data_IF_851613179630
#
_entry.id   IF_851613179630
#
_cell.length_a   1.000
_cell.length_b   1.000
_cell.length_c   1.000
_cell.angle_alpha   90.00
_cell.angle_beta   90.00
_cell.angle_gamma   90.00
#
_symmetry.space_group_name_H-M   'P 1'
#
loop_
_entity.id
_entity.type
_entity.pdbx_description
1 polymer ?
#
# COMPACT_ATOMS: atom_id res chain seq x y z
N UNK A 1 46.08 10.71 43.63
CA UNK A 1 45.46 10.94 44.82
C UNK A 1 43.75 10.75 44.49
N UNK A 2 43.22 9.67 45.24
CA UNK A 2 41.57 9.23 45.55
C UNK A 2 41.65 9.26 46.43
N UNK A 3 40.61 9.81 47.00
CA UNK A 3 40.14 9.62 48.62
C UNK A 3 38.50 10.26 48.69
N UNK A 4 37.95 8.86 49.11
CA UNK A 4 36.24 8.22 49.11
C UNK A 4 35.83 8.83 50.40
N UNK A 5 34.19 8.97 49.99
CA UNK A 5 33.43 8.63 51.70
C UNK A 5 32.54 8.09 51.14
N UNK A 6 32.12 7.13 51.76
CA UNK A 6 30.75 6.25 51.68
C UNK A 6 30.33 6.35 52.81
N UNK A 7 28.54 6.65 52.64
CA UNK A 7 27.61 5.90 53.26
C UNK A 7 26.68 6.16 53.15
N UNK A 8 24.97 4.93 52.94
CA UNK A 8 25.43 3.80 53.57
C UNK A 8 23.80 3.68 54.19
N UNK A 9 23.22 2.59 54.32
CA UNK A 9 21.82 1.78 54.84
C UNK A 9 20.72 2.30 53.78
N UNK A 10 20.49 0.78 53.53
CA UNK A 10 18.80 0.99 53.34
C UNK A 10 18.47 -0.03 54.56
N UNK A 11 17.17 -1.12 54.85
CA UNK A 11 16.20 -1.11 54.64
C UNK A 11 14.75 -0.82 55.71
N UNK A 12 13.51 -1.22 55.25
CA UNK A 12 12.56 -1.89 55.72
C UNK A 12 11.84 -1.21 57.02
N UNK A 13 10.52 -1.77 57.75
CA UNK A 13 9.78 -2.67 56.68
C UNK A 13 8.10 -2.14 57.19
N UNK A 14 6.74 -2.50 56.71
CA UNK A 14 5.73 -2.59 56.35
C UNK A 14 4.36 -1.93 57.57
N UNK A 15 3.04 -1.91 57.48
CA UNK A 15 1.85 -2.13 58.13
C UNK A 15 0.56 -2.14 57.35
N UNK A 16 -0.15 -3.10 57.91
CA UNK A 16 -0.92 -3.78 57.21
C UNK A 16 -2.10 -3.07 57.75
N UNK A 17 -3.37 -2.63 57.14
CA UNK A 17 -5.31 -3.25 57.70
C UNK A 17 -5.52 -1.72 58.01
N UNK A 18 -6.99 -1.74 56.97
CA UNK A 18 -8.21 -1.61 57.71
C UNK A 18 -9.34 -1.59 56.40
N UNK A 19 -9.68 -2.27 56.08
CA UNK A 19 -11.69 -1.98 56.18
C UNK A 19 -12.19 -1.50 56.75
N UNK A 20 -12.97 -0.40 55.99
CA UNK A 20 -14.64 0.05 56.76
C UNK A 20 -15.58 -0.08 55.85
N UNK A 21 -16.81 -0.64 56.62
CA UNK A 21 -18.17 -0.81 56.00
C UNK A 21 -18.90 -0.36 56.27
N UNK A 22 -19.71 -0.13 55.49
CA UNK A 22 -21.57 0.19 55.46
C UNK A 22 -21.50 1.92 55.45
N UNK A 23 -22.57 1.71 54.57
CA UNK A 23 -24.20 2.18 55.49
C UNK A 23 -25.21 2.28 53.61
N UNK A 24 -25.74 1.13 54.23
CA UNK A 24 -26.81 0.10 53.01
C UNK A 24 -27.96 1.80 53.30
N UNK A 25 -29.16 2.55 52.12
CA UNK A 25 -30.21 2.53 52.31
C UNK A 25 -31.16 1.54 51.81
N UNK A 26 -31.67 1.37 52.19
CA UNK A 26 -32.97 0.43 51.74
C UNK A 26 -34.42 1.00 51.70
N UNK A 27 -35.34 1.34 50.42
CA UNK A 27 -36.33 1.62 50.78
C UNK A 27 -37.47 0.71 49.60
N UNK A 28 -38.44 0.30 50.25
CA UNK A 28 -39.08 -1.36 49.83
C UNK A 28 -40.30 -1.40 48.98
N UNK A 29 -40.66 -2.28 48.38
CA UNK A 29 -41.69 -2.76 47.95
C UNK A 29 -42.19 -2.40 46.68
N UNK A 30 -42.40 -3.05 45.86
CA UNK A 30 -43.36 -4.37 45.72
C UNK A 30 -43.01 -5.37 44.67
N UNK A 31 -43.03 -6.59 45.20
CA UNK A 31 -43.20 -7.95 44.52
C UNK A 31 -44.67 -8.23 43.82
N UNK A 32 -44.52 -9.01 42.59
CA UNK A 32 -45.51 -9.42 41.64
C UNK A 32 -44.90 -10.51 41.27
N UNK A 33 -44.86 -11.40 41.25
CA UNK A 33 -44.27 -12.79 40.46
C UNK A 33 -44.58 -13.30 39.60
N UNK A 34 -44.04 -14.74 39.34
CA UNK A 34 -44.34 -15.85 37.90
C UNK A 34 -44.15 -15.12 36.60
N UNK A 35 -43.14 -16.62 35.74
CA UNK A 35 -42.75 -17.97 36.21
C UNK A 35 -41.67 -18.16 35.45
N UNK A 36 -40.82 -19.04 36.06
CA UNK A 36 -40.24 -20.40 34.92
C UNK A 36 -39.08 -19.95 34.07
N UNK A 37 -37.93 -20.13 33.83
CA UNK A 37 -37.15 -20.36 32.69
C UNK A 37 -35.47 -20.52 33.56
N UNK A 38 -34.88 -22.25 33.69
CA UNK A 38 -33.35 -21.81 33.91
C UNK A 38 -32.62 -21.92 32.73
N UNK A 39 -32.24 -21.22 32.55
CA UNK A 39 -31.20 -20.65 31.65
C UNK A 39 -29.74 -21.69 31.42
N UNK A 40 -29.35 -22.36 31.40
CA UNK A 40 -28.71 -23.43 31.31
C UNK A 40 -27.63 -22.57 30.09
N UNK A 41 -26.36 -22.87 31.35
CA UNK A 41 -24.92 -22.12 30.87
C UNK A 41 -24.48 -23.41 29.88
N UNK A 42 -24.23 -23.27 28.95
CA UNK A 42 -24.03 -24.60 27.96
C UNK A 42 -22.07 -23.97 27.94
N UNK A 43 -21.46 -24.67 28.09
CA UNK A 43 -19.72 -24.16 27.63
C UNK A 43 -19.74 -23.69 26.06
N UNK A 44 -19.07 -22.81 26.31
CA UNK A 44 -18.52 -22.09 24.52
C UNK A 44 -17.84 -22.95 23.67
N UNK A 45 -18.83 -24.63 22.88
CA UNK A 45 -18.59 -25.02 22.11
C UNK A 45 -17.68 -24.24 20.93
N UNK A 46 -16.51 -24.73 20.56
CA UNK A 46 -15.60 -23.91 19.64
C UNK A 46 -16.09 -23.13 18.43
N UNK A 47 -15.96 -21.97 18.20
CA UNK A 47 -16.65 -21.56 16.49
C UNK A 47 -15.11 -21.59 15.79
N UNK A 48 -15.56 -22.23 14.72
CA UNK A 48 -14.64 -22.26 13.53
C UNK A 48 -14.09 -21.07 13.56
N UNK A 49 -12.82 -20.82 13.52
CA UNK A 49 -11.86 -19.72 12.78
C UNK A 49 -12.99 -19.05 11.89
N UNK A 50 -13.46 -18.22 11.83
CA UNK A 50 -13.66 -17.72 10.55
C UNK A 50 -12.95 -17.39 9.49
N UNK A 51 -12.17 -17.96 8.31
CA UNK A 51 -11.43 -17.57 7.42
C UNK A 51 -11.62 -16.34 6.68
N UNK A 52 -11.05 -15.08 6.82
CA UNK A 52 -11.37 -14.04 6.19
C UNK A 52 -10.98 -14.15 4.95
N UNK A 53 -12.01 -14.68 4.46
CA UNK A 53 -11.70 -14.22 2.60
C UNK A 53 -11.80 -13.17 2.09
N UNK A 54 -10.98 -12.57 1.52
CA UNK A 54 -10.69 -11.26 1.16
C UNK A 54 -12.29 -11.03 0.38
N UNK A 55 -12.63 -10.06 0.45
CA UNK A 55 -13.99 -9.45 0.15
C UNK A 55 -13.75 -9.35 -1.35
N UNK A 56 -14.85 -9.68 -1.69
CA UNK A 56 -15.02 -9.64 -3.22
C UNK A 56 -15.55 -8.22 -3.39
N UNK A 57 -14.92 -7.44 -4.19
CA UNK A 57 -15.39 -6.06 -3.79
C UNK A 57 -16.69 -5.73 -4.75
N UNK A 58 -17.04 -5.02 -3.63
CA UNK A 58 -18.76 -4.50 -4.24
C UNK A 58 -18.55 -4.28 -5.90
N UNK A 59 -20.07 -4.43 -6.61
CA UNK A 59 -19.94 -4.05 -7.94
C UNK A 59 -19.72 -2.93 -8.17
N UNK A 60 -19.12 -2.12 -8.90
CA UNK A 60 -18.51 -0.89 -9.07
C UNK A 60 -17.59 -0.49 -8.16
N UNK A 61 -17.15 -1.48 -7.35
CA UNK A 61 -15.87 -0.29 -6.92
C UNK A 61 -14.57 -0.93 -7.53
N UNK A 62 -13.45 -0.25 -7.89
CA UNK A 62 -12.09 0.37 -8.09
C UNK A 62 -10.99 -0.41 -7.30
N UNK A 63 -10.36 -1.82 -7.96
CA UNK A 63 -9.72 -2.48 -7.00
C UNK A 63 -7.89 -2.00 -7.47
N UNK A 64 -7.85 -0.94 -7.05
CA UNK A 64 -6.28 -0.63 -7.31
C UNK A 64 -5.02 -1.42 -6.80
N UNK A 65 -4.08 -1.69 -7.05
CA UNK A 65 -2.66 -2.50 -6.74
C UNK A 65 -1.62 -1.25 -6.55
N UNK A 66 -1.37 -0.63 -5.63
CA UNK A 66 -0.41 0.69 -5.81
C UNK A 66 0.76 -0.94 -5.31
N UNK A 67 2.03 -0.82 -6.94
CA UNK A 67 2.50 -1.92 -6.62
C UNK A 67 4.04 -1.27 -6.96
N UNK A 68 5.07 -1.37 -6.20
CA UNK A 68 6.33 -0.87 -6.17
C UNK A 68 7.54 -1.30 -5.26
N UNK A 69 8.33 -0.42 -4.89
CA UNK A 69 9.23 0.18 -3.53
C UNK A 69 8.80 1.07 -3.00
N UNK A 70 10.30 1.25 -2.10
CA UNK A 70 10.02 2.69 -0.61
C UNK A 70 8.89 3.63 -1.49
N UNK A 71 9.16 4.32 -2.13
CA UNK A 71 8.36 5.44 -3.03
C UNK A 71 6.67 4.85 -2.90
N UNK A 72 6.40 3.68 -3.33
CA UNK A 72 4.82 3.28 -3.03
C UNK A 72 4.52 3.21 -1.45
N UNK A 73 5.71 2.39 -0.64
CA UNK A 73 5.60 2.29 0.57
C UNK A 73 5.20 3.70 1.64
N UNK A 74 5.89 4.79 1.00
CA UNK A 74 5.43 6.35 0.98
C UNK A 74 6.54 6.81 1.78
N UNK A 75 7.79 6.40 1.27
CA UNK A 75 9.16 6.99 2.61
C UNK A 75 9.21 8.48 1.58
N UNK A 76 9.32 8.68 2.77
CA UNK A 76 9.98 10.50 2.01
C UNK A 76 8.13 11.33 2.55
N UNK A 77 7.14 10.70 3.00
CA UNK A 77 5.86 11.05 3.24
C UNK A 77 5.09 10.21 4.02
N UNK A 78 5.76 9.72 5.10
CA UNK A 78 4.89 9.26 5.87
C UNK A 78 3.41 9.30 6.16
N UNK A 79 3.61 10.49 6.53
CA UNK A 79 1.44 11.37 6.85
C UNK A 79 0.93 11.10 6.03
N UNK A 80 1.04 10.76 4.55
CA UNK A 80 0.01 11.02 3.64
C UNK A 80 0.38 9.46 2.90
N UNK A 81 1.56 8.24 3.22
CA UNK A 81 1.54 7.24 2.80
C UNK A 81 2.47 7.28 1.47
N UNK A 82 2.87 7.93 0.86
CA UNK A 82 3.38 8.84 -0.37
C UNK A 82 2.19 9.09 -0.98
N UNK A 83 1.91 9.05 -1.94
CA UNK A 83 0.83 9.05 -2.59
C UNK A 83 -0.22 8.45 -2.24
N UNK A 84 -0.69 7.55 -1.82
CA UNK A 84 -1.84 6.88 -1.65
C UNK A 84 -3.05 7.29 -1.02
N UNK A 85 -2.40 8.25 0.36
CA UNK A 85 -3.61 9.29 0.88
C UNK A 85 -4.39 10.43 -0.56
N UNK A 86 -3.61 11.01 -0.79
CA UNK A 86 -3.88 12.32 -1.72
C UNK A 86 -4.35 11.71 -3.36
N UNK A 87 -4.32 10.12 -3.42
CA UNK A 87 -4.65 9.55 -4.37
C UNK A 87 -5.98 9.25 -4.08
N UNK A 88 -6.45 8.45 -2.99
CA UNK A 88 -7.14 8.59 -2.65
C UNK A 88 -8.61 9.34 -2.38
N UNK A 89 -7.91 10.51 -1.89
CA UNK A 89 -8.55 11.57 -1.86
C UNK A 89 -9.30 12.26 -3.25
N UNK A 90 -8.19 12.15 -3.85
CA UNK A 90 -8.94 12.70 -5.51
C UNK A 90 -9.80 12.05 -6.13
N UNK A 91 -9.37 10.28 -6.29
CA UNK A 91 -10.84 9.30 -6.73
C UNK A 91 -11.60 9.66 -5.73
N UNK A 92 -11.68 9.82 -4.98
CA UNK A 92 -13.14 9.50 -3.89
C UNK A 92 -14.04 11.16 -4.00
N UNK A 93 -13.18 11.97 -4.64
CA UNK A 93 -13.80 13.46 -4.72
C UNK A 93 -14.67 12.74 -6.19
N UNK A 94 -13.68 12.41 -7.20
CA UNK A 94 -14.39 12.10 -8.55
C UNK A 94 -15.33 11.27 -8.24
N UNK A 95 -15.91 10.75 -7.18
CA UNK A 95 -16.90 9.61 -7.14
C UNK A 95 -16.66 8.03 -7.38
N UNK A 96 -15.29 7.96 -7.37
CA UNK A 96 -14.97 7.00 -7.39
C UNK A 96 -14.57 6.08 -6.19
N UNK A 97 -15.09 4.72 -6.31
CA UNK A 97 -15.12 3.75 -5.01
C UNK A 97 -13.57 3.23 -5.44
N UNK A 98 -12.57 3.26 -4.59
CA UNK A 98 -11.72 2.44 -4.49
C UNK A 98 -11.32 1.73 -3.16
N UNK A 99 -11.01 0.08 -3.72
CA UNK A 99 -10.71 -0.77 -2.67
C UNK A 99 -8.84 -0.63 -3.14
N UNK A 100 -8.04 -0.38 -2.37
CA UNK A 100 -6.42 -0.89 -2.83
C UNK A 100 -6.16 -2.19 -2.22
N UNK A 101 -5.80 -2.73 -3.30
CA UNK A 101 -5.65 -4.23 -3.09
C UNK A 101 -3.66 -4.41 -2.90
N UNK A 102 -3.18 -5.36 -2.01
CA UNK A 102 -2.30 -5.96 -1.80
C UNK A 102 -1.56 -6.81 -0.52
N UNK A 103 -0.66 -6.97 -0.39
CA UNK A 103 -0.22 -8.13 0.58
C UNK A 103 0.02 -7.21 1.82
N UNK A 104 0.43 -5.65 1.90
CA UNK A 104 1.18 -5.34 2.97
C UNK A 104 0.02 -4.10 3.38
N UNK A 105 0.00 -3.85 4.68
CA UNK A 105 -1.01 -2.56 4.88
C UNK A 105 0.02 -1.69 5.81
N UNK A 106 0.41 -0.59 5.31
CA UNK A 106 0.47 0.87 5.96
C UNK A 106 0.09 1.91 5.63
N UNK A 107 0.13 2.85 6.98
CA UNK A 107 -0.17 4.22 6.20
C UNK A 107 -1.25 4.65 7.65
N UNK A 108 -1.18 6.20 7.63
CA UNK A 108 -1.72 7.03 8.47
C UNK A 108 -2.89 6.89 9.25
N UNK A 109 -3.77 6.72 9.93
CA UNK A 109 -4.78 6.65 10.38
C UNK A 109 -6.12 7.40 9.16
N UNK A 110 -5.63 8.33 8.69
CA UNK A 110 -6.37 9.43 7.76
C UNK A 110 -6.39 8.64 6.24
N UNK A 111 -5.93 7.82 5.98
CA UNK A 111 -5.84 6.57 4.89
C UNK A 111 -6.91 5.86 5.30
N UNK A 112 -8.06 5.78 4.74
CA UNK A 112 -9.34 4.06 5.33
C UNK A 112 -8.70 3.29 4.67
N UNK A 113 -8.00 3.05 3.70
CA UNK A 113 -7.83 1.62 3.28
C UNK A 113 -5.85 2.01 2.56
N UNK A 114 -5.32 0.85 3.63
CA UNK A 114 -4.02 1.71 3.74
C UNK A 114 -2.99 0.25 2.71
N UNK A 115 -3.71 -0.36 1.99
CA UNK A 115 -3.65 -1.69 1.65
C UNK A 115 -2.48 -1.40 -0.25
N UNK A 116 -0.72 -2.12 -0.13
CA UNK A 116 -0.44 -1.91 -0.80
C UNK A 116 0.66 -2.87 -1.69
N UNK A 117 1.33 -2.92 -2.51
CA UNK A 117 2.79 -4.26 -2.45
C UNK A 117 3.55 -3.04 -2.94
N UNK A 118 3.61 -2.20 -2.15
CA UNK A 118 5.36 -1.35 -1.89
C UNK A 118 6.07 -2.37 -1.10
N UNK A 119 7.38 -2.46 -2.01
CA UNK A 119 8.75 -3.50 -0.45
C UNK A 119 9.67 -2.25 -0.23
N UNK A 120 10.15 -1.91 -0.03
CA UNK A 120 11.51 -0.80 0.46
C UNK A 120 12.48 -1.47 0.03
N UNK A 121 13.45 -1.02 -1.21
CA UNK A 121 14.47 -1.56 -1.31
C UNK A 121 14.47 -2.74 -2.79
N UNK A 122 13.13 -3.14 -3.12
CA UNK A 122 12.88 -4.20 -4.33
C UNK A 122 14.00 -3.43 -5.47
N UNK A 123 13.97 -4.16 -6.52
CA UNK A 123 14.53 -3.89 -7.35
C UNK A 123 13.32 -5.05 -8.65
N UNK A 124 13.14 -4.49 -9.70
CA UNK A 124 12.39 -4.61 -10.64
C UNK A 124 12.71 -6.59 -10.98
N UNK A 125 13.85 -6.59 -10.71
CA UNK A 125 14.60 -8.09 -10.66
C UNK A 125 14.09 -8.57 -9.41
N UNK A 126 13.87 -8.11 -8.39
CA UNK A 126 13.51 -9.43 -7.24
C UNK A 126 12.36 -9.35 -7.26
N UNK A 127 11.36 -8.48 -7.94
CA UNK A 127 9.67 -8.05 -7.98
C UNK A 127 9.31 -9.64 -9.04
N UNK A 128 9.86 -9.65 -10.09
CA UNK A 128 10.18 -10.98 -11.13
C UNK A 128 9.22 -12.14 -10.77
N UNK A 129 9.75 -13.41 -9.74
CA UNK A 129 9.82 -14.29 -9.16
C UNK A 129 8.40 -14.53 -8.64
N UNK A 130 7.84 -13.55 -7.85
CA UNK A 130 6.98 -12.91 -6.31
C UNK A 130 5.18 -12.13 -7.22
N UNK A 131 5.70 -11.73 -8.58
CA UNK A 131 4.63 -10.19 -8.79
C UNK A 131 3.50 -11.23 -9.05
N UNK A 132 3.32 -12.14 -9.43
CA UNK A 132 2.44 -12.95 -10.50
C UNK A 132 1.82 -13.27 -9.21
N UNK A 133 2.22 -14.06 -8.23
CA UNK A 133 1.82 -14.52 -7.07
C UNK A 133 0.51 -13.40 -6.31
N UNK A 134 1.19 -12.55 -6.00
CA UNK A 134 0.63 -11.11 -5.53
C UNK A 134 -0.57 -10.62 -6.26
N UNK A 135 0.09 -10.59 -7.85
CA UNK A 135 -1.77 -10.20 -8.48
C UNK A 135 -2.71 -11.16 -8.95
N UNK A 136 -2.06 -12.52 -8.35
CA UNK A 136 -3.14 -13.48 -8.74
C UNK A 136 -3.64 -13.38 -7.46
N UNK A 137 -3.03 -13.43 -6.16
CA UNK A 137 -4.14 -13.09 -4.98
C UNK A 137 -4.66 -11.56 -4.76
N UNK A 138 -4.59 -10.68 -5.36
CA UNK A 138 -5.61 -9.69 -5.45
C UNK A 138 -6.36 -9.15 -6.06
N UNK A 139 -5.95 -9.82 -7.59
CA UNK A 139 -7.22 -9.78 -8.52
C UNK A 139 -7.22 -7.93 -8.84
N UNK A 140 -6.63 -7.29 -9.09
CA UNK A 140 -6.81 -6.15 -9.22
C UNK A 140 -7.03 -5.72 -10.48
N UNK A 141 -8.26 -4.36 -10.63
CA UNK A 141 -8.75 -4.13 -12.01
C UNK A 141 -7.59 -3.31 -12.58
N UNK A 142 -6.90 -2.39 -11.52
CA UNK A 142 -5.57 -1.49 -11.97
C UNK A 142 -4.39 -1.65 -11.11
N UNK A 143 -2.82 -2.04 -11.97
CA UNK A 143 -2.01 -1.69 -11.46
C UNK A 143 -0.97 -0.54 -11.48
N UNK A 144 -0.54 -0.10 -10.08
CA UNK A 144 0.09 1.17 -10.35
C UNK A 144 1.69 0.80 -10.51
N UNK A 145 2.43 0.71 -11.39
CA UNK A 145 3.65 0.42 -11.38
C UNK A 145 4.63 1.12 -11.65
N UNK A 146 5.63 1.68 -10.19
CA UNK A 146 6.83 2.20 -10.13
C UNK A 146 7.99 1.58 -9.29
N UNK A 147 8.87 0.89 -10.43
CA UNK A 147 10.12 0.43 -10.00
C UNK A 147 10.88 0.43 -10.81
N UNK A 148 12.21 -0.06 -10.93
CA UNK A 148 13.60 0.30 -11.51
C UNK A 148 14.58 1.34 -11.00
N UNK A 149 13.81 2.26 -9.93
CA UNK A 149 14.86 3.31 -9.02
C UNK A 149 16.26 2.18 -8.65
N UNK A 150 15.99 0.88 -8.17
CA UNK A 150 16.24 0.14 -7.10
C UNK A 150 17.51 -0.58 -8.00
N UNK A 151 16.79 -1.09 -9.25
CA UNK A 151 18.19 -1.85 -10.65
C UNK A 151 18.82 -1.08 -10.39
N UNK A 152 19.10 0.61 -10.39
CA UNK A 152 19.86 1.53 -11.49
C UNK A 152 20.84 1.98 -10.14
N UNK A 153 20.45 1.88 -9.16
CA UNK A 153 21.19 1.79 -8.19
C UNK A 153 22.14 0.68 -7.51
N UNK A 154 21.69 -0.35 -8.17
CA UNK A 154 22.21 -1.80 -7.80
C UNK A 154 23.70 -1.53 -8.60
N UNK A 155 23.24 -0.82 -9.73
CA UNK A 155 24.39 -0.99 -11.46
C UNK A 155 23.88 -1.62 -12.05
N UNK A 156 22.94 -1.97 -12.22
CA UNK A 156 22.17 -2.32 -13.20
C UNK A 156 21.60 -1.24 -14.20
N UNK A 157 22.22 -1.89 -15.62
CA UNK A 157 21.90 -1.12 -17.24
C UNK A 157 20.69 -0.68 -17.10
N UNK A 158 20.23 0.32 -17.85
CA UNK A 158 18.92 0.72 -18.29
C UNK A 158 18.12 -0.52 -19.37
N UNK A 159 18.92 -1.17 -20.20
CA UNK A 159 18.65 -2.16 -20.62
C UNK A 159 18.13 -3.78 -19.86
N UNK A 160 18.52 -3.85 -18.99
CA UNK A 160 18.75 -4.77 -17.93
C UNK A 160 17.72 -4.63 -17.36
N UNK A 161 17.65 -3.36 -16.60
CA UNK A 161 16.05 -2.97 -16.11
C UNK A 161 15.28 -2.84 -16.93
N UNK A 162 14.68 -2.43 -17.63
CA UNK A 162 13.97 -2.67 -19.12
C UNK A 162 13.56 -4.05 -18.99
N UNK A 163 14.33 -5.26 -19.26
CA UNK A 163 13.92 -6.38 -19.10
C UNK A 163 13.38 -7.15 -17.64
N UNK A 164 13.62 -6.68 -16.86
CA UNK A 164 13.19 -6.92 -15.74
C UNK A 164 11.79 -6.59 -15.54
N UNK A 165 11.35 -5.19 -15.92
CA UNK A 165 9.91 -4.65 -15.81
C UNK A 165 9.30 -5.13 -17.17
N UNK A 166 9.72 -5.25 -18.57
CA UNK A 166 9.02 -6.45 -19.27
C UNK A 166 8.46 -7.81 -18.18
N UNK A 167 9.14 -8.47 -18.03
CA UNK A 167 9.24 -9.82 -17.29
C UNK A 167 8.38 -9.30 -16.22
N UNK A 168 8.08 -7.86 -15.62
CA UNK A 168 7.41 -8.28 -14.63
C UNK A 168 5.66 -7.82 -15.17
N UNK A 169 5.87 -6.76 -16.40
CA UNK A 169 4.37 -6.69 -16.64
C UNK A 169 4.26 -8.36 -17.12
N UNK A 170 4.90 -9.61 -18.20
CA UNK A 170 4.52 -10.60 -18.29
C UNK A 170 3.75 -10.87 -17.29
N UNK A 171 4.56 -10.98 -16.34
CA UNK A 171 4.21 -11.47 -14.68
C UNK A 171 2.52 -11.45 -14.35
N UNK A 172 2.52 -9.92 -14.73
CA UNK A 172 1.45 -9.30 -14.14
C UNK A 172 0.24 -9.84 -15.39
N UNK A 173 0.12 -9.56 -16.44
CA UNK A 173 -0.75 -10.30 -17.53
C UNK A 173 -0.62 -12.06 -17.74
N UNK A 174 -0.41 -12.52 -16.97
CA UNK A 174 -0.06 -13.73 -16.77
C UNK A 174 -1.28 -14.03 -15.73
N UNK A 175 -1.08 -13.57 -14.83
CA UNK A 175 -1.92 -13.66 -13.55
C UNK A 175 -3.21 -12.96 -13.53
N UNK A 176 -3.30 -11.94 -13.90
CA UNK A 176 -4.54 -10.73 -14.38
C UNK A 176 -4.61 -10.48 -15.74
N UNK A 177 -4.68 -11.31 -17.11
CA UNK A 177 -5.20 -10.85 -18.36
C UNK A 177 -6.09 -9.62 -18.57
N UNK A 178 -6.51 -9.59 -17.86
CA UNK A 178 -7.95 -8.13 -17.91
C UNK A 178 -6.79 -6.78 -16.97
N UNK A 179 -6.09 -6.88 -16.50
CA UNK A 179 -6.19 -5.75 -15.39
C UNK A 179 -5.46 -4.50 -16.63
N UNK A 180 -5.78 -3.52 -15.96
CA UNK A 180 -4.77 -2.41 -16.56
C UNK A 180 -3.64 -1.91 -15.81
N UNK A 181 -2.69 -1.82 -16.48
CA UNK A 181 -1.27 -1.55 -15.72
C UNK A 181 -0.63 -0.04 -16.35
N UNK A 182 -0.88 1.05 -15.27
CA UNK A 182 -0.13 1.97 -15.67
C UNK A 182 1.41 2.09 -14.99
N UNK A 183 2.49 1.83 -16.20
CA UNK A 183 3.78 1.55 -15.50
C UNK A 183 4.48 3.58 -15.61
N UNK A 184 4.63 4.01 -14.53
CA UNK A 184 5.21 5.31 -14.51
C UNK A 184 6.91 4.69 -14.61
N UNK A 185 7.69 5.66 -14.94
CA UNK A 185 9.10 6.37 -15.87
C UNK A 185 9.83 6.27 -13.80
N UNK A 186 11.53 6.07 -14.30
CA UNK A 186 11.65 6.22 -12.59
C UNK A 186 11.98 7.83 -12.36
N UNK A 187 10.97 9.08 -11.20
CA UNK A 187 11.29 9.75 -11.20
C UNK A 187 11.96 10.32 -9.82
N UNK A 188 12.86 9.36 -9.58
CA UNK A 188 14.01 9.30 -9.05
C UNK A 188 15.20 10.23 -9.20
N UNK A 189 16.00 11.37 -8.80
CA UNK A 189 16.71 11.99 -9.39
C UNK A 189 18.16 11.69 -9.94
N UNK A 190 18.90 10.58 -8.99
CA UNK A 190 19.64 9.93 -9.52
C UNK A 190 21.38 10.32 -10.41
N UNK A 191 21.35 11.10 -9.47
CA UNK A 191 22.43 12.14 -10.44
C UNK A 191 23.41 11.22 -11.05
N UNK A 192 24.05 10.14 -10.09
CA UNK A 192 24.87 9.57 -10.44
C UNK A 192 24.44 8.33 -11.39
N UNK A 193 23.51 8.42 -11.69
CA UNK A 193 22.89 7.12 -12.98
C UNK A 193 22.18 7.69 -13.95
N UNK A 194 22.42 9.03 -14.21
CA UNK A 194 21.55 10.30 -15.32
C UNK A 194 21.78 9.69 -16.21
N UNK A 195 22.31 9.06 -16.97
CA UNK A 195 22.62 8.63 -18.13
C UNK A 195 21.66 6.94 -18.18
N UNK A 196 21.69 6.19 -17.38
CA UNK A 196 21.37 5.32 -17.79
C UNK A 196 19.30 5.34 -17.14
N UNK A 197 19.40 6.33 -16.49
CA UNK A 197 17.96 6.63 -16.59
C UNK A 197 16.91 7.25 -17.55
N UNK A 198 18.21 8.38 -17.94
CA UNK A 198 17.72 8.97 -19.11
C UNK A 198 17.42 7.72 -20.65
N UNK A 199 17.95 6.80 -20.72
CA UNK A 199 18.26 5.30 -21.12
C UNK A 199 17.32 4.71 -21.10
N UNK A 200 16.84 4.10 -19.84
CA UNK A 200 15.76 3.55 -19.09
C UNK A 200 14.33 3.99 -19.48
N UNK A 201 14.06 5.77 -19.68
CA UNK A 201 12.96 6.39 -19.97
C UNK A 201 12.73 6.23 -21.27
N UNK A 202 13.91 6.31 -22.37
CA UNK A 202 13.75 5.75 -23.86
C UNK A 202 13.08 4.33 -24.30
N UNK A 203 13.56 3.39 -23.23
CA UNK A 203 13.18 2.21 -23.50
C UNK A 203 11.44 1.55 -22.98
N UNK A 204 11.06 2.06 -21.64
CA UNK A 204 9.81 1.65 -21.43
C UNK A 204 8.91 1.83 -22.32
N UNK A 205 8.67 2.89 -22.91
CA UNK A 205 7.43 3.13 -23.82
C UNK A 205 7.65 1.81 -24.73
N UNK A 206 8.27 1.77 -25.38
CA UNK A 206 8.77 0.57 -26.55
C UNK A 206 8.23 -0.48 -25.95
N UNK A 207 8.88 -1.39 -24.37
CA UNK A 207 8.05 -2.21 -23.84
C UNK A 207 6.34 -2.41 -23.69
N UNK A 208 6.18 -1.02 -23.37
CA UNK A 208 4.50 -0.51 -22.90
C UNK A 208 3.85 -1.23 -24.67
N UNK A 209 4.37 -0.79 -25.83
CA UNK A 209 3.69 -1.03 -27.15
C UNK A 209 3.74 -2.18 -27.30
N UNK A 210 5.27 -3.28 -27.27
CA UNK A 210 4.86 -4.28 -27.12
C UNK A 210 3.91 -5.37 -26.37
N UNK A 211 3.64 -5.35 -25.50
CA UNK A 211 2.59 -5.26 -24.37
C UNK A 211 1.26 -5.09 -24.96
N UNK A 212 1.25 -3.83 -25.53
CA UNK A 212 -0.34 -3.61 -26.28
C UNK A 212 -0.64 -3.68 -27.20
N UNK A 213 0.59 -4.61 -28.13
CA UNK A 213 0.50 -5.18 -29.72
C UNK A 213 0.03 -6.83 -29.15
N UNK A 214 0.50 -7.16 -28.30
CA UNK A 214 -0.11 -8.71 -27.97
C UNK A 214 -0.74 -8.62 -26.81
N UNK A 215 -2.01 -7.20 -27.30
CA UNK A 215 -3.03 -7.32 -26.63
C UNK A 215 -3.30 -7.30 -24.97
N UNK A 216 -1.99 -6.85 -24.46
CA UNK A 216 -2.34 -6.39 -23.21
C UNK A 216 -2.73 -4.75 -22.79
N UNK A 217 -3.66 -4.77 -21.70
CA UNK A 217 -3.79 -3.31 -20.96
C UNK A 217 -2.80 -2.25 -20.05
N UNK A 218 -1.78 -2.03 -20.92
CA UNK A 218 -0.96 -1.10 -20.04
C UNK A 218 -0.53 0.10 -20.83
N UNK A 219 -0.20 1.10 -20.45
CA UNK A 219 0.26 2.47 -20.68
C UNK A 219 2.13 2.87 -20.24
N UNK A 220 2.64 3.32 -20.63
CA UNK A 220 3.80 3.96 -20.19
C UNK A 220 3.68 5.74 -19.48
N UNK A 221 4.05 5.70 -18.55
CA UNK A 221 3.54 7.39 -17.71
C UNK A 221 5.22 8.16 -17.79
N UNK A 222 5.45 8.74 -18.93
CA UNK A 222 7.16 9.49 -18.77
C UNK A 222 6.54 10.73 -17.19
N UNK A 223 7.56 10.59 -16.47
CA UNK A 223 7.57 11.54 -15.18
C UNK A 223 8.88 12.16 -15.07
N UNK A 224 9.75 12.28 -15.89
CA UNK A 224 10.94 13.00 -16.16
C UNK A 224 11.24 13.96 -15.93
N UNK A 225 10.18 14.74 -15.92
CA UNK A 225 9.79 16.17 -15.81
C UNK A 225 8.66 16.83 -14.92
N UNK A 226 7.97 15.85 -14.41
CA UNK A 226 7.08 16.16 -13.34
C UNK A 226 7.61 16.44 -11.78
N UNK A 227 8.77 15.76 -12.00
CA UNK A 227 9.70 16.21 -10.63
C UNK A 227 10.97 16.97 -11.03
N UNK A 228 11.65 18.02 -10.20
CA UNK A 228 13.12 18.64 -10.38
C UNK A 228 13.46 18.17 -9.26
N UNK A 229 14.67 17.77 -9.13
CA UNK A 229 15.85 16.86 -8.31
C UNK A 229 15.11 17.57 -7.10
N UNK A 230 14.97 19.04 -7.12
CA UNK A 230 14.78 19.94 -5.59
C UNK A 230 13.95 20.04 -4.87
N UNK A 231 12.92 18.31 -5.16
CA UNK A 231 11.83 18.63 -4.37
C UNK A 231 11.72 16.96 -3.94
N UNK A 232 13.16 16.42 -3.72
CA UNK A 232 13.29 15.00 -2.66
C UNK A 232 13.41 15.46 -1.07
N UNK A 233 13.03 14.22 -0.16
CA UNK A 233 12.93 14.97 1.15
C UNK A 233 14.21 14.25 1.81
N UNK A 234 14.65 13.24 0.78
CA UNK A 234 16.68 12.93 1.34
C UNK A 234 17.14 12.90 0.41
N UNK A 235 17.06 13.38 -1.15
CA UNK A 235 17.76 13.33 -2.30
C UNK A 235 17.74 12.12 -3.14
N UNK A 236 16.54 11.29 -2.72
CA UNK A 236 15.94 10.26 -3.28
C UNK A 236 14.51 10.12 -3.39
N UNK A 237 13.93 10.07 -2.36
CA UNK A 237 12.21 9.99 -2.10
C UNK A 237 11.73 11.27 -2.44
N UNK A 238 10.46 11.27 -3.33
CA UNK A 238 10.00 12.54 -3.11
C UNK A 238 9.21 12.96 -1.78
N UNK A 239 9.38 14.49 -1.45
CA UNK A 239 8.88 14.78 -0.68
C UNK A 239 7.35 14.85 -0.95
N UNK A 240 6.36 15.58 0.14
CA UNK A 240 5.12 15.08 0.06
C UNK A 240 4.40 16.18 -0.96
N UNK A 241 4.61 17.10 -1.10
CA UNK A 241 4.03 18.03 -2.72
C UNK A 241 4.19 17.56 -3.43
N UNK A 242 5.30 16.56 -3.69
CA UNK A 242 5.88 15.99 -5.18
C UNK A 242 4.78 14.47 -5.05
N UNK A 243 4.44 13.80 -3.85
CA UNK A 243 3.97 12.81 -4.02
C UNK A 243 2.39 13.05 -4.59
N UNK A 244 1.80 14.32 -3.96
CA UNK A 244 0.38 15.27 -4.33
C UNK A 244 0.36 15.31 -5.71
N UNK A 245 1.54 15.67 -6.46
CA UNK A 245 1.42 15.85 -7.80
C UNK A 245 1.45 14.32 -8.92
N UNK A 246 2.22 13.19 -8.00
CA UNK A 246 1.99 11.67 -8.28
C UNK A 246 0.67 11.45 -7.83
N UNK A 247 -0.18 11.69 -7.41
CA UNK A 247 -1.69 11.10 -7.50
C UNK A 247 -2.39 12.06 -8.13
N UNK A 248 -1.48 12.94 -8.21
CA UNK A 248 -2.90 13.97 -9.56
C UNK A 248 -2.10 13.13 -10.87
N UNK A 249 -1.22 12.59 -11.58
CA UNK A 249 -1.10 11.76 -12.52
C UNK A 249 -2.17 10.57 -12.51
N UNK A 250 -1.43 9.82 -11.27
CA UNK A 250 -2.37 8.60 -11.26
C UNK A 250 -3.95 8.86 -11.24
N UNK A 251 -4.42 9.98 -10.35
CA UNK A 251 -5.56 9.68 -10.60
C UNK A 251 -6.27 10.21 -12.25
N UNK A 252 -5.46 11.05 -12.90
CA UNK A 252 -5.47 11.11 -14.29
C UNK A 252 -5.71 10.00 -15.33
N UNK A 253 -4.98 9.04 -15.08
CA UNK A 253 -4.42 8.22 -15.73
C UNK A 253 -5.53 6.75 -15.30
N UNK A 254 -6.31 7.09 -14.15
CA UNK A 254 -7.29 6.17 -14.06
C UNK A 254 -8.57 6.66 -14.39
N UNK A 255 -8.67 8.00 -14.45
CA UNK A 255 -9.89 8.45 -14.57
C UNK A 255 -9.82 8.47 -16.40
N UNK A 256 -8.86 8.98 -17.41
CA UNK A 256 -9.18 8.40 -18.59
C UNK A 256 -9.12 7.13 -19.19
N UNK A 257 -8.70 6.37 -18.31
CA UNK A 257 -9.45 4.37 -18.37
C UNK A 257 -10.25 4.50 -18.09
N UNK A 258 -11.27 4.83 -16.79
CA UNK A 258 -12.39 4.65 -16.70
C UNK A 258 -13.63 5.24 -17.45
N UNK A 259 -13.03 6.16 -18.64
CA UNK A 259 -13.91 6.70 -19.29
C UNK A 259 -13.76 5.96 -20.69
N UNK A 260 -13.17 4.86 -21.16
CA UNK A 260 -13.07 4.47 -22.27
C UNK A 260 -14.31 3.32 -22.10
N UNK A 261 -14.59 3.20 -23.34
CA UNK A 261 -15.89 2.34 -24.00
C UNK A 261 -15.42 1.06 -23.31
N UNK A 262 -16.71 0.06 -22.75
CA UNK A 262 -16.25 -1.35 -22.11
C UNK A 262 -15.51 -2.26 -22.99
N UNK A 263 -15.59 -2.35 -24.21
CA UNK A 263 -15.28 -2.98 -25.36
C UNK A 263 -13.59 -2.63 -25.56
N UNK A 264 -13.36 -1.63 -24.92
CA UNK A 264 -11.79 -0.99 -25.40
C UNK A 264 -11.22 -1.20 -23.92
N UNK A 265 -12.06 -1.40 -22.91
CA UNK A 265 -11.35 -1.74 -21.42
C UNK A 265 -11.25 -3.31 -22.07
N UNK A 266 -11.83 -4.08 -22.54
CA UNK A 266 -11.44 -5.68 -22.84
C UNK A 266 -11.06 -5.98 -24.02
N UNK A 267 -11.04 -5.48 -25.22
CA UNK A 267 -10.40 -5.40 -26.52
C UNK A 267 -9.07 -5.96 -26.76
N UNK A 268 -8.16 -5.83 -25.06
CA UNK A 268 -6.89 -6.40 -24.84
C UNK A 268 -6.94 -7.75 -24.78
N UNK A 269 -7.47 -8.61 -26.17
CA UNK A 269 -7.42 -10.05 -25.94
C UNK A 269 -7.01 -10.81 -27.04
#
# INVERSE_FOLDING_TARGET
MPGPTADGAAPAPGRRVSARRVRRRLLSGAVVALLAGAVSVLPAADRPEEIDVPAVAAPGTLRVMPLGASSTVGVGSTATAGYRLPLWERLTAEGVRVDYVGSRSTGPDALPDADHEGRSGWSAARMVPMVGGWVLAADPDVVLLHAGTNDLLGGASAQATAANLDRVLDRIFVAAPRTHVIMAGVWAPLPKQRAQRAELTRRLPQVAQEHRAAGHSVEFVDVGDLFPAARTADGLHAAPQAYRAIAGMWAERIGAWLERPPDRRRASG
#
